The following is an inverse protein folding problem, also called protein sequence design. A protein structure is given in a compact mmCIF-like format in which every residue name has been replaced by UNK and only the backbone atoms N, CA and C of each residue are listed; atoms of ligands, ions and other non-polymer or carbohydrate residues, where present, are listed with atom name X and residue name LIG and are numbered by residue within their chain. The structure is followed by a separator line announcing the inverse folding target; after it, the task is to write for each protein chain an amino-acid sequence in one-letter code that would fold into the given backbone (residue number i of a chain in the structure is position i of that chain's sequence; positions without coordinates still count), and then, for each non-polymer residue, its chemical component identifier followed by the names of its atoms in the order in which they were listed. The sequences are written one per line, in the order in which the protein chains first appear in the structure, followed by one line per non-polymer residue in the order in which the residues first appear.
data_IF_736229840353
#
_entry.id   IF_736229840353
#
_cell.length_a   1.000
_cell.length_b   1.000
_cell.length_c   1.000
_cell.angle_alpha   90.00
_cell.angle_beta   90.00
_cell.angle_gamma   90.00
#
_symmetry.space_group_name_H-M   'P 1'
#
loop_
_entity.id
_entity.type
_entity.pdbx_description
1 polymer ?
#
# COMPACT_ATOMS: atom_id res chain seq x y z
N UNK A 1 8.15 15.63 -5.63
CA UNK A 1 8.48 15.56 -4.11
C UNK A 1 9.92 14.14 -4.25
N UNK A 2 11.13 15.40 -4.81
CA UNK A 2 12.26 13.70 -4.62
C UNK A 2 12.88 14.19 -3.40
N UNK A 3 13.81 13.05 -2.64
CA UNK A 3 14.08 12.53 -1.52
C UNK A 3 15.66 12.61 -1.91
N UNK A 4 15.97 13.20 -0.92
CA UNK A 4 17.69 13.12 -0.59
C UNK A 4 18.34 11.74 -0.78
N UNK A 5 19.80 11.84 -1.75
CA UNK A 5 20.51 10.43 -2.51
C UNK A 5 20.67 9.63 -0.78
N UNK A 6 20.92 10.20 0.45
CA UNK A 6 21.02 9.59 1.50
C UNK A 6 19.57 9.00 2.15
N UNK A 7 18.85 9.66 2.50
CA UNK A 7 17.09 9.33 3.07
C UNK A 7 16.91 8.11 1.65
N UNK A 8 16.88 7.95 0.49
CA UNK A 8 16.77 7.52 -0.45
C UNK A 8 17.33 5.72 -0.26
N UNK A 9 18.50 5.61 -0.08
CA UNK A 9 19.35 4.71 0.64
C UNK A 9 18.97 4.13 1.71
N UNK A 10 18.42 5.07 2.91
CA UNK A 10 18.29 4.71 4.21
C UNK A 10 17.03 4.03 4.29
N UNK A 11 16.17 4.47 3.45
CA UNK A 11 14.66 4.08 2.86
C UNK A 11 15.15 2.36 2.56
N UNK A 12 15.76 2.50 1.21
CA UNK A 12 16.10 1.31 0.62
C UNK A 12 16.29 0.27 1.74
N UNK A 13 17.29 0.62 2.62
CA UNK A 13 17.89 -0.53 3.38
C UNK A 13 16.50 -1.01 4.43
N UNK A 14 16.03 0.04 4.88
CA UNK A 14 14.81 -0.41 5.83
C UNK A 14 13.66 -1.16 5.44
N UNK A 15 13.44 -0.49 4.16
CA UNK A 15 12.50 -2.03 3.27
C UNK A 15 13.18 -3.06 3.14
N UNK A 16 14.63 -3.16 2.72
CA UNK A 16 15.42 -3.99 2.42
C UNK A 16 14.99 -5.29 3.95
N UNK A 17 15.28 -4.96 5.09
CA UNK A 17 14.99 -5.28 6.34
C UNK A 17 13.78 -6.04 6.47
N UNK A 18 13.01 -4.94 6.25
CA UNK A 18 11.45 -5.25 6.53
C UNK A 18 10.96 -6.80 5.44
N UNK A 19 11.68 -7.08 4.19
CA UNK A 19 11.57 -7.79 3.36
C UNK A 19 12.32 -8.98 3.52
N UNK A 20 13.12 -9.24 4.55
CA UNK A 20 14.45 -10.25 5.09
C UNK A 20 13.32 -11.23 5.98
N UNK A 21 12.95 -10.04 6.78
CA UNK A 21 12.04 -10.44 8.28
C UNK A 21 11.13 -11.28 7.15
N UNK A 22 10.11 -10.69 6.51
CA UNK A 22 8.97 -11.42 5.97
C UNK A 22 9.72 -12.77 5.41
N UNK A 23 11.06 -12.87 4.57
CA UNK A 23 11.28 -13.91 3.62
C UNK A 23 11.61 -14.85 4.76
N UNK A 24 12.65 -14.85 6.34
CA UNK A 24 13.04 -15.77 7.50
C UNK A 24 11.27 -16.44 7.59
N UNK A 25 10.44 -15.98 7.61
CA UNK A 25 9.31 -16.27 8.47
C UNK A 25 8.60 -17.43 7.35
N UNK A 26 8.59 -16.64 5.92
CA UNK A 26 7.87 -17.58 4.87
C UNK A 26 8.95 -18.81 4.87
N UNK A 27 9.87 -18.56 4.92
CA UNK A 27 11.12 -19.66 5.39
C UNK A 27 11.11 -20.88 6.17
N UNK A 28 11.02 -20.23 7.37
CA UNK A 28 10.54 -21.15 8.63
C UNK A 28 9.04 -21.89 8.12
N UNK A 29 8.20 -21.18 7.76
CA UNK A 29 6.50 -21.99 7.63
C UNK A 29 6.69 -23.27 6.74
N UNK A 30 7.37 -22.50 5.57
CA UNK A 30 8.00 -23.50 4.35
C UNK A 30 8.79 -24.41 4.87
N UNK A 31 9.68 -24.45 5.60
CA UNK A 31 10.28 -25.79 6.01
C UNK A 31 10.07 -26.65 7.65
N UNK A 32 8.96 -25.55 7.99
CA UNK A 32 7.43 -26.83 8.85
C UNK A 32 6.96 -27.19 7.95
N UNK A 33 6.52 -26.84 7.22
CA UNK A 33 5.17 -27.44 6.39
C UNK A 33 6.00 -28.21 5.01
N UNK A 34 7.14 -28.30 4.76
CA UNK A 34 7.60 -29.30 3.68
C UNK A 34 7.04 -29.38 2.10
N UNK A 35 6.29 -28.55 2.04
CA UNK A 35 5.64 -27.85 0.60
C UNK A 35 5.32 -26.62 0.53
N UNK A 36 5.44 -25.96 -0.73
CA UNK A 36 5.13 -24.49 -0.97
C UNK A 36 3.61 -24.85 -1.38
N UNK A 37 3.36 -25.75 -2.21
CA UNK A 37 1.79 -26.03 -2.29
C UNK A 37 0.61 -26.11 -1.48
N UNK A 38 1.44 -26.99 -0.01
CA UNK A 38 0.80 -26.54 1.50
C UNK A 38 0.66 -25.30 1.72
N UNK A 39 1.60 -24.69 2.15
CA UNK A 39 1.69 -22.81 2.70
C UNK A 39 0.78 -22.42 1.42
N UNK A 40 0.72 -22.53 0.41
CA UNK A 40 -0.16 -21.45 -0.69
C UNK A 40 -1.38 -21.59 -0.08
N UNK A 41 -2.27 -23.37 -0.11
CA UNK A 41 -3.44 -23.55 0.36
C UNK A 41 -3.92 -22.83 1.96
N UNK A 42 -2.83 -23.04 2.68
CA UNK A 42 -2.60 -22.78 4.21
C UNK A 42 -2.94 -20.90 3.64
N UNK A 43 -2.17 -20.28 3.04
CA UNK A 43 -2.34 -18.68 2.56
C UNK A 43 -3.85 -18.76 2.24
N UNK A 44 -4.16 -19.03 1.32
CA UNK A 44 -5.82 -19.25 0.63
C UNK A 44 -7.22 -19.17 1.44
N UNK A 45 -6.70 -19.46 2.84
CA UNK A 45 -7.56 -20.12 3.80
C UNK A 45 -8.15 -21.80 3.62
N UNK A 46 -7.54 -22.61 2.90
CA UNK A 46 -7.66 -23.90 3.63
C UNK A 46 -7.94 -24.19 4.67
N UNK A 47 -8.70 -24.84 5.38
CA UNK A 47 -9.01 -24.70 6.65
C UNK A 47 -8.61 -26.25 7.26
N UNK A 48 -8.36 -27.41 6.02
CA UNK A 48 -7.65 -28.49 6.72
C UNK A 48 -6.09 -28.53 7.29
N UNK A 49 -5.71 -27.14 7.24
CA UNK A 49 -4.41 -27.02 7.96
C UNK A 49 -4.49 -26.86 9.18
N UNK A 50 -5.86 -26.51 10.05
CA UNK A 50 -6.03 -26.04 11.05
C UNK A 50 -5.66 -27.05 12.11
N UNK A 51 -5.39 -28.64 11.48
CA UNK A 51 -5.01 -29.72 12.40
C UNK A 51 -3.28 -30.47 12.32
N UNK A 52 -2.91 -29.69 11.30
CA UNK A 52 -1.26 -30.11 11.00
C UNK A 52 -0.61 -29.43 11.41
N UNK A 53 -0.59 -27.65 12.34
CA UNK A 53 -0.05 -26.95 12.98
C UNK A 53 -0.34 -25.54 12.73
N UNK A 54 0.21 -24.64 13.53
CA UNK A 54 -0.69 -23.01 13.00
C UNK A 54 1.02 -22.91 12.04
N UNK A 55 0.73 -22.01 10.72
CA UNK A 55 1.83 -21.21 10.39
C UNK A 55 1.88 -20.11 11.24
N UNK A 56 3.21 -19.27 10.98
CA UNK A 56 3.38 -17.71 11.73
C UNK A 56 2.75 -16.69 10.53
N UNK A 57 3.16 -17.10 9.63
CA UNK A 57 2.70 -16.32 8.12
C UNK A 57 1.27 -16.36 7.50
N UNK A 58 0.57 -15.66 6.95
CA UNK A 58 -0.27 -15.21 6.27
C UNK A 58 -0.20 -15.00 4.71
N UNK A 59 -1.37 -14.78 4.25
CA UNK A 59 -1.21 -14.32 2.67
C UNK A 59 -0.71 -13.01 2.88
N UNK A 60 -0.85 -11.70 4.09
CA UNK A 60 -0.17 -10.72 3.94
C UNK A 60 1.20 -10.05 3.89
N UNK A 61 1.47 -11.41 4.21
CA UNK A 61 2.95 -11.86 4.45
C UNK A 61 4.27 -11.99 2.91
N UNK A 62 3.63 -12.84 1.86
CA UNK A 62 4.36 -12.58 0.82
C UNK A 62 3.99 -11.23 0.09
N UNK A 63 2.77 -10.69 0.23
CA UNK A 63 2.31 -9.50 -0.49
C UNK A 63 3.15 -8.34 0.33
N UNK A 64 3.46 -8.21 1.56
CA UNK A 64 4.04 -7.15 1.98
C UNK A 64 5.15 -7.65 1.62
N UNK A 65 6.38 -8.90 1.34
CA UNK A 65 7.31 -9.09 1.04
C UNK A 65 7.68 -8.54 -0.70
N UNK A 66 6.73 -8.38 -1.24
CA UNK A 66 6.61 -8.32 -2.78
C UNK A 66 6.52 -6.53 -2.47
N UNK A 67 6.06 -5.99 -1.81
CA UNK A 67 5.73 -4.62 -1.61
C UNK A 67 6.72 -3.72 -1.01
N UNK A 68 7.68 -4.62 -0.52
CA UNK A 68 9.11 -3.97 0.23
C UNK A 68 10.06 -4.06 -0.90
N UNK A 69 10.22 -5.24 -1.38
CA UNK A 69 11.32 -5.60 -2.68
C UNK A 69 10.65 -4.33 -3.93
N UNK A 70 9.66 -3.91 -4.25
CA UNK A 70 8.93 -2.67 -5.36
C UNK A 70 9.30 -1.68 -4.58
N UNK A 71 9.29 -0.80 -2.92
CA UNK A 71 9.51 -0.26 -2.54
C UNK A 71 11.03 0.00 -2.89
N UNK A 72 11.78 -0.61 -2.57
CA UNK A 72 13.49 -0.90 -2.25
C UNK A 72 13.60 -0.04 -3.69
N UNK A 73 13.15 -1.09 -4.60
CA UNK A 73 13.14 -0.53 -6.92
C UNK A 73 12.69 0.77 -6.68
N UNK A 74 11.45 1.32 -6.33
CA UNK A 74 10.99 2.44 -6.26
C UNK A 74 12.01 3.60 -5.52
N UNK A 75 13.02 3.31 -4.60
CA UNK A 75 13.59 3.90 -3.35
C UNK A 75 15.00 4.36 -4.47
N UNK A 76 15.57 3.49 -5.40
CA UNK A 76 16.74 3.21 -5.72
C UNK A 76 16.47 3.79 -7.35
N UNK A 77 15.26 3.87 -7.87
CA UNK A 77 14.84 4.34 -9.13
C UNK A 77 14.32 4.76 -9.13
N UNK A 78 12.76 5.29 -8.70
CA UNK A 78 11.96 6.12 -8.74
C UNK A 78 12.29 7.60 -8.32
N UNK A 79 11.37 8.61 -9.01
CA UNK A 79 10.91 10.42 -8.18
C UNK A 79 9.62 9.71 -7.51
N UNK A 80 9.23 8.72 -7.49
CA UNK A 80 7.85 8.61 -6.23
C UNK A 80 8.75 7.85 -5.45
N UNK A 81 10.06 8.33 -4.64
CA UNK A 81 10.47 7.01 -3.40
C UNK A 81 9.76 7.48 -2.20
N UNK A 82 9.75 8.89 -1.74
CA UNK A 82 9.19 9.75 -0.70
C UNK A 82 7.35 8.66 -0.37
N UNK A 83 6.78 8.99 -1.55
CA UNK A 83 5.23 8.17 -1.53
C UNK A 83 5.04 6.68 -1.19
N UNK A 84 6.18 6.12 -2.48
CA UNK A 84 6.49 4.71 -1.62
C UNK A 84 7.31 4.22 -0.59
N UNK A 85 8.07 5.00 0.17
CA UNK A 85 8.53 4.71 1.82
C UNK A 85 7.29 5.47 2.76
N UNK A 86 6.67 5.99 2.63
CA UNK A 86 5.38 6.52 3.28
C UNK A 86 4.62 5.88 3.26
N UNK A 87 4.24 5.31 2.02
CA UNK A 87 2.68 3.94 1.86
C UNK A 87 3.25 2.61 2.45
N UNK A 88 4.52 2.51 2.64
CA UNK A 88 5.12 0.98 2.72
C UNK A 88 5.26 1.11 4.04
N UNK A 89 5.52 2.32 4.77
CA UNK A 89 5.83 2.14 6.18
C UNK A 89 4.67 2.47 7.18
N UNK A 90 3.77 2.69 6.57
CA UNK A 90 2.24 3.29 6.99
C UNK A 90 1.28 1.89 7.24
N UNK A 91 1.44 1.04 5.93
CA UNK A 91 1.22 -0.10 5.71
C UNK A 91 1.60 -1.47 6.77
N UNK A 92 2.88 -1.34 6.79
CA UNK A 92 3.46 -1.97 7.87
C UNK A 92 2.71 -1.73 9.48
N UNK A 93 3.01 -0.02 9.79
CA UNK A 93 2.47 0.56 10.87
C UNK A 93 0.91 -0.42 11.50
N UNK A 94 0.23 -0.11 10.41
CA UNK A 94 -1.22 -0.27 10.49
C UNK A 94 -1.76 -2.22 10.63
N UNK A 95 -1.01 -2.75 9.91
CA UNK A 95 -0.86 -4.15 9.76
C UNK A 95 -0.43 -4.61 11.05
N UNK A 96 0.64 -3.90 11.77
CA UNK A 96 1.75 -4.69 12.61
C UNK A 96 1.58 -4.42 13.95
N UNK A 97 0.47 -3.18 13.91
CA UNK A 97 0.17 -2.95 15.59
C UNK A 97 -0.17 -3.92 16.55
N UNK A 98 -1.21 -4.46 15.89
CA UNK A 98 -1.66 -5.43 16.42
C UNK A 98 -0.66 -6.61 17.26
N UNK A 99 0.41 -6.47 16.62
CA UNK A 99 1.40 -7.53 17.09
C UNK A 99 1.96 -7.18 18.83
N UNK A 100 2.09 -6.13 19.30
CA UNK A 100 1.66 -5.41 20.46
C UNK A 100 1.00 -5.50 21.64
N UNK A 101 0.17 -6.07 21.19
CA UNK A 101 -0.91 -7.26 22.22
C UNK A 101 -1.29 -8.32 21.70
N UNK A 102 -0.19 -9.49 21.14
CA UNK A 102 -0.76 -10.98 20.76
C UNK A 102 0.45 -11.38 21.28
N UNK A 103 0.09 -12.76 22.18
CA UNK A 103 0.53 -13.33 22.40
C UNK A 103 1.94 -14.16 21.86
N UNK A 104 2.73 -14.43 23.40
CA UNK A 104 4.28 -14.58 22.33
C UNK A 104 5.20 -13.62 22.28
N UNK A 105 6.56 -14.31 23.09
CA UNK A 105 7.76 -13.33 22.63
C UNK A 105 7.91 -13.38 21.61
N UNK A 106 8.36 -14.16 20.81
CA UNK A 106 9.40 -14.43 19.23
C UNK A 106 8.30 -13.37 18.55
N UNK A 107 6.95 -13.49 18.36
CA UNK A 107 6.23 -12.38 17.35
C UNK A 107 6.00 -11.15 18.15
N UNK A 108 6.27 -10.15 19.69
CA UNK A 108 6.05 -9.63 19.86
C UNK A 108 7.46 -8.84 19.58
N UNK A 109 8.47 -9.37 19.42
CA UNK A 109 10.09 -8.70 19.33
C UNK A 109 9.75 -8.72 17.63
N UNK A 110 9.21 -9.36 16.95
CA UNK A 110 9.05 -9.07 15.15
C UNK A 110 8.22 -7.93 14.79
N UNK A 111 7.23 -8.13 15.60
CA UNK A 111 6.23 -6.66 15.78
C UNK A 111 6.88 -5.51 16.25
N UNK A 112 7.46 -5.24 17.26
CA UNK A 112 8.55 -4.32 17.78
C UNK A 112 9.49 -3.67 16.09
N UNK A 113 10.21 -5.01 15.94
CA UNK A 113 11.02 -4.46 14.70
C UNK A 113 10.70 -4.28 13.62
N UNK A 114 9.90 -4.81 13.36
CA UNK A 114 8.52 -4.28 12.33
C UNK A 114 7.95 -2.68 12.12
N UNK A 115 7.77 -2.44 13.60
CA UNK A 115 7.14 -1.23 13.55
C UNK A 115 8.26 -0.13 13.80
N UNK A 116 8.88 -0.51 14.81
CA UNK A 116 10.46 0.44 14.63
C UNK A 116 11.14 0.69 12.84
N UNK A 117 10.88 -0.21 12.25
CA UNK A 117 11.43 -0.39 10.77
C UNK A 117 10.16 0.81 9.91
N UNK A 118 9.09 0.28 10.51
CA UNK A 118 7.65 1.31 9.55
C UNK A 118 7.88 2.60 9.81
N UNK A 119 7.94 2.96 11.53
CA UNK A 119 7.98 4.39 11.64
C UNK A 119 9.56 4.81 11.06
N UNK A 120 10.69 4.41 10.99
CA UNK A 120 11.64 4.92 10.35
C UNK A 120 11.66 5.16 9.09
N UNK A 121 10.59 4.08 7.88
CA UNK A 121 10.30 4.28 6.58
C UNK A 121 9.56 6.08 6.67
N UNK A 122 8.16 6.36 7.50
CA UNK A 122 7.44 7.21 7.45
C UNK A 122 8.68 8.33 7.86
N UNK A 123 9.62 8.26 8.81
CA UNK A 123 10.20 9.17 9.16
C UNK A 123 11.20 9.64 8.33
N UNK A 124 11.98 8.73 7.25
CA UNK A 124 13.14 8.61 5.96
C UNK A 124 12.26 9.55 5.07
N UNK A 125 10.53 8.88 4.95
CA UNK A 125 9.71 9.88 3.76
C UNK A 125 9.13 11.48 4.21
N UNK A 126 9.28 11.68 5.41
CA UNK A 126 8.84 12.85 5.90
C UNK A 126 10.37 13.98 5.87
N UNK A 127 11.34 13.50 6.85
CA UNK A 127 12.55 14.27 6.86
C UNK A 127 13.56 14.15 5.28
N UNK A 128 13.35 13.20 4.51
CA UNK A 128 13.93 13.25 2.93
C UNK A 128 13.42 14.57 2.37
N UNK A 129 12.73 15.14 2.79
CA UNK A 129 11.29 15.48 1.43
C UNK A 129 12.32 17.02 1.30
N UNK A 130 12.68 17.14 0.55
CA UNK A 130 13.30 18.50 -0.29
C UNK A 130 11.93 19.36 -0.32
N UNK A 131 11.88 20.52 -0.10
CA UNK A 131 10.84 21.44 -0.29
C UNK A 131 10.87 21.67 -2.15
N UNK A 132 9.52 22.08 -2.51
CA UNK A 132 9.79 22.04 -3.61
C UNK A 132 9.96 23.49 -3.82
N UNK A 133 9.39 24.73 -3.57
CA UNK A 133 9.70 25.81 -3.47
C UNK A 133 11.23 26.55 -2.55
N UNK A 134 12.45 25.60 -2.65
CA UNK A 134 13.78 26.35 -2.56
C UNK A 134 13.91 27.81 -2.59
N UNK A 135 14.13 28.40 -1.91
CA UNK A 135 14.80 30.00 -2.49
C UNK A 135 15.49 29.47 -3.72
N UNK A 136 15.06 30.04 -4.94
CA UNK A 136 16.28 30.34 -6.17
C UNK A 136 17.63 30.81 -5.21
N UNK A 137 18.59 30.19 -5.18
CA UNK A 137 19.58 31.17 -4.50
C UNK A 137 19.79 31.63 -6.42
N UNK A 138 20.31 32.87 -6.41
CA UNK A 138 21.03 33.08 -7.75
C UNK A 138 22.41 32.55 -7.73
N UNK A 139 22.42 32.15 -8.26
CA UNK A 139 24.31 31.21 -8.79
C UNK A 139 25.10 32.58 -8.90
N UNK A 140 25.82 32.12 -7.88
CA UNK A 140 26.85 33.71 -8.25
C UNK A 140 27.74 33.64 -9.37
N UNK A 141 27.26 34.99 -10.48
CA UNK A 141 27.66 35.58 -11.86
C UNK A 141 29.29 34.86 -12.27
N UNK A 142 29.32 33.72 -12.34
CA UNK A 142 30.56 32.94 -12.82
C UNK A 142 31.28 32.00 -12.86
N UNK A 143 30.11 30.87 -12.74
CA UNK A 143 30.95 29.03 -13.22
C UNK A 143 29.64 28.95 -14.37
N UNK A 144 30.31 28.25 -15.67
CA UNK A 144 29.46 27.82 -16.46
C UNK A 144 28.14 27.23 -16.53
N UNK A 145 27.20 27.22 -17.08
CA UNK A 145 25.83 26.85 -16.68
C UNK A 145 26.24 25.01 -17.06
N UNK A 146 26.03 24.85 -15.99
CA UNK A 146 26.14 23.30 -15.51
C UNK A 146 24.63 23.03 -15.84
N UNK A 147 24.21 22.19 -16.59
CA UNK A 147 22.77 21.69 -17.10
C UNK A 147 22.09 20.91 -16.36
N UNK A 148 22.18 21.92 -14.52
CA UNK A 148 21.47 20.98 -13.13
C UNK A 148 19.82 20.23 -14.18
N UNK A 149 20.07 18.94 -14.32
CA UNK A 149 18.65 18.18 -14.48
C UNK A 149 17.47 18.52 -14.23
N UNK A 150 16.53 19.50 -14.53
CA UNK A 150 15.61 20.01 -13.65
C UNK A 150 14.93 18.55 -13.44
N UNK A 151 14.53 18.27 -12.70
CA UNK A 151 13.97 17.09 -11.66
C UNK A 151 12.33 17.28 -12.07
N UNK A 152 11.95 16.49 -12.93
CA UNK A 152 10.67 16.83 -13.47
C UNK A 152 10.08 16.29 -12.45
N UNK A 153 8.95 16.88 -12.16
CA UNK A 153 7.85 16.85 -11.27
C UNK A 153 7.02 15.18 -11.63
N UNK A 154 7.00 14.71 -10.25
CA UNK A 154 5.90 13.63 -10.43
C UNK A 154 4.47 13.64 -11.27
N UNK A 155 4.51 13.53 -12.11
CA UNK A 155 3.31 13.40 -13.29
C UNK A 155 1.59 12.53 -12.62
N UNK A 156 0.92 13.06 -12.39
CA UNK A 156 -0.22 12.50 -12.13
C UNK A 156 -0.66 11.72 -12.90
N UNK A 157 -2.03 11.28 -12.42
CA UNK A 157 -2.72 10.15 -13.22
C UNK A 157 -3.30 10.89 -14.19
N UNK A 158 -3.66 10.11 -15.88
CA UNK A 158 -4.52 10.96 -16.86
C UNK A 158 -5.99 10.58 -16.26
N UNK A 159 -7.30 11.39 -16.12
CA UNK A 159 -8.23 11.42 -15.65
C UNK A 159 -9.53 10.32 -15.69
N UNK A 160 -9.19 9.81 -16.79
CA UNK A 160 -9.78 8.42 -16.99
C UNK A 160 -9.38 7.01 -15.80
N UNK A 161 -8.06 6.75 -16.05
CA UNK A 161 -7.28 5.40 -15.22
C UNK A 161 -7.78 6.15 -14.00
N UNK A 162 -7.79 7.22 -13.50
CA UNK A 162 -7.87 7.75 -11.98
C UNK A 162 -9.20 7.45 -11.56
N UNK A 163 -10.27 7.87 -12.59
CA UNK A 163 -11.22 8.00 -12.09
C UNK A 163 -12.49 6.41 -11.73
N UNK A 164 -11.60 5.52 -13.34
CA UNK A 164 -12.24 4.01 -12.93
C UNK A 164 -11.25 3.47 -11.61
N UNK A 165 -10.20 3.79 -11.30
CA UNK A 165 -9.53 3.08 -10.13
C UNK A 165 -9.92 3.88 -9.13
N UNK A 166 -10.27 4.69 -8.94
CA UNK A 166 -11.17 5.37 -7.48
C UNK A 166 -12.21 5.01 -7.39
N UNK A 167 -13.46 4.40 -8.74
CA UNK A 167 -14.27 3.76 -8.29
C UNK A 167 -14.32 2.20 -8.00
N UNK A 168 -13.48 1.72 -8.60
CA UNK A 168 -13.09 0.56 -7.87
C UNK A 168 -12.74 0.20 -6.85
N UNK A 169 -11.82 1.12 -6.68
CA UNK A 169 -11.80 0.75 -4.94
C UNK A 169 -12.78 1.31 -3.80
N UNK A 170 -13.33 2.37 -4.18
CA UNK A 170 -14.30 3.01 -3.09
C UNK A 170 -15.72 1.78 -3.37
N UNK A 171 -16.09 0.81 -4.62
CA UNK A 171 -16.49 -0.16 -4.38
C UNK A 171 -15.86 -1.20 -3.68
N UNK A 172 -14.90 -2.08 -3.77
CA UNK A 172 -14.19 -2.75 -2.79
C UNK A 172 -14.22 -2.03 -1.22
N UNK A 173 -13.75 -0.90 -0.79
CA UNK A 173 -13.94 -0.04 0.35
C UNK A 173 -15.23 -0.19 0.95
N UNK A 174 -16.28 -0.12 0.26
CA UNK A 174 -17.84 -0.41 0.86
C UNK A 174 -18.05 -1.87 0.70
N UNK A 175 -17.78 -3.01 -0.06
CA UNK A 175 -17.97 -4.47 0.56
C UNK A 175 -17.11 -4.97 1.41
N UNK A 176 -15.87 -4.12 1.74
CA UNK A 176 -15.13 -5.15 2.82
C UNK A 176 -15.94 -4.42 3.91
N UNK A 177 -16.65 -3.33 3.75
CA UNK A 177 -17.48 -2.38 4.90
C UNK A 177 -18.33 -3.30 5.84
N UNK A 178 -19.34 -3.53 4.48
CA UNK A 178 -20.58 -4.03 3.90
C UNK A 178 -20.50 -5.41 4.75
N UNK A 179 -19.34 -6.52 4.59
CA UNK A 179 -19.26 -7.34 5.22
C UNK A 179 -19.04 -7.73 6.54
N UNK A 180 -18.09 -6.81 6.97
CA UNK A 180 -17.93 -6.44 8.65
C UNK A 180 -18.67 -6.08 9.45
N UNK A 181 -19.99 -5.26 8.70
CA UNK A 181 -21.04 -4.94 9.26
C UNK A 181 -21.80 -5.71 9.20
N UNK A 182 -22.34 -6.94 8.28
CA UNK A 182 -22.97 -7.58 8.42
C UNK A 182 -22.74 -9.00 9.60
N UNK A 183 -20.89 -9.21 9.53
CA UNK A 183 -20.31 -10.33 10.53
C UNK A 183 -20.65 -9.61 12.20
N UNK A 184 -20.78 -8.02 12.12
CA UNK A 184 -20.82 -7.56 13.55
C UNK A 184 -22.37 -7.59 14.45
N UNK A 185 -22.90 -7.86 13.38
CA UNK A 185 -24.62 -7.99 13.17
C UNK A 185 -24.73 -9.80 13.67
N UNK A 186 -24.09 -10.88 12.99
CA UNK A 186 -24.39 -12.29 13.10
C UNK A 186 -23.43 -12.54 14.22
N UNK A 187 -22.48 -12.46 14.49
CA UNK A 187 -21.37 -12.38 15.54
C UNK A 187 -21.83 -12.11 16.87
N UNK A 188 -21.78 -12.76 18.13
CA UNK A 188 -21.65 -12.32 19.60
C UNK A 188 -20.76 -11.33 19.59
N UNK A 189 -20.89 -9.97 20.35
CA UNK A 189 -20.35 -9.07 20.76
C UNK A 189 -18.53 -9.66 21.16
N UNK A 190 -18.19 -10.31 21.82
CA UNK A 190 -17.19 -10.58 22.30
C UNK A 190 -16.31 -11.39 21.28
N UNK A 191 -16.67 -12.12 20.57
CA UNK A 191 -16.52 -12.56 19.04
C UNK A 191 -16.05 -11.53 18.39
N UNK A 192 -16.82 -10.71 18.12
CA UNK A 192 -16.68 -9.29 17.11
C UNK A 192 -15.74 -8.43 17.76
N UNK A 193 -15.66 -8.11 19.29
CA UNK A 193 -14.35 -7.45 19.85
C UNK A 193 -12.95 -8.47 19.65
N UNK A 194 -13.14 -9.29 19.58
CA UNK A 194 -11.88 -10.35 19.35
C UNK A 194 -11.06 -10.36 18.10
N UNK A 195 -12.50 -10.05 17.14
CA UNK A 195 -11.80 -9.87 16.10
C UNK A 195 -10.94 -8.90 15.01
N UNK A 196 -11.27 -7.80 16.42
CA UNK A 196 -10.45 -6.34 16.24
C UNK A 196 -8.84 -6.55 17.00
N UNK A 197 -9.47 -6.78 18.40
CA UNK A 197 -7.93 -7.28 19.51
C UNK A 197 -7.28 -8.28 19.13
N UNK A 198 -7.89 -9.62 18.51
CA UNK A 198 -7.22 -10.95 18.56
C UNK A 198 -7.07 -11.90 19.37
N UNK A 199 -8.17 -11.65 20.25
CA UNK A 199 -8.73 -12.65 20.96
C UNK A 199 -8.83 -13.75 21.16
N UNK A 200 -9.00 -14.42 22.43
CA UNK A 200 -8.89 -16.26 22.61
C UNK A 200 -9.96 -16.70 21.56
N UNK A 201 -10.85 -15.77 21.20
CA UNK A 201 -12.56 -16.70 19.82
C UNK A 201 -11.41 -16.69 18.57
N UNK A 202 -10.79 -16.21 18.53
CA UNK A 202 -10.34 -16.05 16.54
C UNK A 202 -8.79 -16.78 16.71
N UNK A 203 -8.85 -17.67 15.95
CA UNK A 203 -7.88 -18.61 15.26
C UNK A 203 -7.08 -17.37 14.19
N UNK A 204 -5.85 -17.23 14.44
CA UNK A 204 -4.96 -16.81 13.34
C UNK A 204 -3.73 -17.25 13.10
N UNK A 205 -3.19 -16.57 12.19
CA UNK A 205 -1.19 -17.47 12.13
C UNK A 205 -0.36 -15.58 13.57
N UNK A 206 0.43 -15.95 13.78
CA UNK A 206 1.27 -15.37 14.94
C UNK A 206 1.50 -14.31 14.69
N UNK A 207 1.83 -13.71 13.35
CA UNK A 207 2.17 -12.72 12.82
C UNK A 207 1.04 -11.85 12.14
N UNK A 208 -0.60 -12.71 11.60
CA UNK A 208 -1.54 -12.14 11.24
C UNK A 208 -1.92 -11.13 12.21
N UNK A 209 -2.28 -10.07 11.55
CA UNK A 209 -3.52 -8.79 11.88
C UNK A 209 -5.06 -9.79 12.35
N UNK A 210 -5.55 -9.04 13.30
CA UNK A 210 -6.70 -9.86 13.72
C UNK A 210 -7.69 -9.16 12.56
N UNK A 211 -8.49 -10.25 12.08
CA UNK A 211 -9.01 -10.49 10.50
C UNK A 211 -10.36 -9.15 10.55
N UNK A 212 -10.75 -8.89 11.54
CA UNK A 212 -11.36 -7.45 11.26
C UNK A 212 -11.04 -6.01 11.18
N UNK A 213 -9.23 -6.53 12.15
CA UNK A 213 -8.44 -5.28 12.09
C UNK A 213 -7.86 -5.21 10.48
N UNK A 214 -7.80 -6.40 10.07
CA UNK A 214 -7.28 -6.71 8.69
C UNK A 214 -8.50 -5.40 7.71
N UNK A 215 -9.18 -5.70 7.78
CA UNK A 215 -10.40 -5.63 7.04
C UNK A 215 -10.79 -4.15 7.00
N UNK A 216 -10.65 -3.65 8.53
CA UNK A 216 -10.58 -2.11 8.74
C UNK A 216 -9.48 -1.54 7.96
N UNK A 217 -8.58 -1.94 8.26
CA UNK A 217 -7.11 -1.33 7.41
C UNK A 217 -7.50 -1.47 6.16
N UNK A 218 -7.98 -2.30 5.15
CA UNK A 218 -8.14 -2.54 3.80
C UNK A 218 -9.21 -1.57 3.55
N UNK A 219 -10.34 -1.31 4.12
CA UNK A 219 -11.00 -1.00 3.98
C UNK A 219 -10.45 0.85 3.92
N UNK A 220 -9.98 1.03 4.85
CA UNK A 220 -9.15 2.80 5.45
C UNK A 220 -8.52 2.49 4.11
N UNK A 221 -7.29 1.92 3.64
CA UNK A 221 -6.51 1.94 2.63
C UNK A 221 -7.08 2.40 1.24
N UNK A 222 -8.19 1.28 0.78
CA UNK A 222 -8.47 1.41 -0.08
C UNK A 222 -9.60 2.72 -0.93
N UNK A 223 -10.19 3.22 0.88
CA UNK A 223 -11.20 4.19 0.87
C UNK A 223 -10.15 5.70 0.68
N UNK A 224 -9.33 5.79 1.10
CA UNK A 224 -8.17 6.60 1.03
C UNK A 224 -7.48 6.55 -0.41
N UNK A 225 -7.02 5.51 -0.68
CA UNK A 225 -6.31 5.76 -2.25
C UNK A 225 -7.36 6.18 -3.23
N UNK A 226 -8.79 5.35 -3.09
CA UNK A 226 -10.00 5.66 -3.77
C UNK A 226 -10.05 7.09 -3.96
N UNK A 227 -10.27 7.97 -2.82
CA UNK A 227 -10.16 9.60 -2.78
C UNK A 227 -8.94 10.02 -3.15
N UNK A 228 -7.70 9.62 -3.32
CA UNK A 228 -6.85 10.31 -3.77
C UNK A 228 -6.56 10.29 -4.79
N UNK A 229 -7.29 9.02 -6.01
CA UNK A 229 -7.27 8.68 -7.10
C UNK A 229 -8.69 9.87 -7.79
N UNK A 230 -9.95 9.78 -6.95
CA UNK A 230 -10.41 10.97 -7.67
C UNK A 230 -10.31 12.39 -7.68
N UNK A 231 -9.44 12.65 -6.50
CA UNK A 231 -8.90 14.39 -6.58
C UNK A 231 -7.84 14.88 -7.32
N UNK A 232 -7.31 13.42 -7.91
CA UNK A 232 -6.00 13.11 -8.68
C UNK A 232 -4.78 13.60 -8.08
N UNK A 233 -4.48 13.15 -6.65
CA UNK A 233 -3.53 13.85 -6.04
C UNK A 233 -2.15 13.25 -6.20
N UNK A 234 -1.52 13.38 -6.12
CA UNK A 234 0.34 13.09 -7.10
C UNK A 234 0.56 11.93 -5.68
N UNK A 235 0.19 11.11 -4.65
CA UNK A 235 0.14 10.26 -3.75
C UNK A 235 -0.96 8.94 -4.28
N UNK A 236 -1.37 9.40 -4.86
CA UNK A 236 -2.62 8.53 -5.68
C UNK A 236 -1.79 6.78 -6.16
N UNK A 237 -0.52 7.04 -6.89
CA UNK A 237 -0.09 6.07 -7.54
C UNK A 237 0.04 5.23 -6.43
N UNK A 238 1.40 5.33 -5.37
CA UNK A 238 1.82 4.72 -4.15
C UNK A 238 0.96 3.66 -3.49
N UNK A 239 -0.07 5.12 -3.24
CA UNK A 239 -1.63 4.20 -2.09
C UNK A 239 -2.20 3.30 -3.08
N UNK A 240 -2.48 3.70 -3.88
CA UNK A 240 -3.60 2.52 -5.06
C UNK A 240 -2.88 1.43 -5.53
N UNK A 241 -1.46 1.56 -6.21
CA UNK A 241 -1.08 0.11 -6.39
C UNK A 241 -0.76 -0.22 -5.00
N UNK A 242 -0.58 -0.18 -3.94
CA UNK A 242 -0.67 -0.88 -2.83
C UNK A 242 -1.97 -1.29 -1.98
N UNK A 243 -2.87 -0.78 -2.39
CA UNK A 243 -4.18 -1.55 -2.30
C UNK A 243 -4.67 -2.21 -3.10
N UNK A 244 -4.39 -1.97 -4.61
CA UNK A 244 -4.36 -2.86 -5.60
C UNK A 244 -3.96 -4.11 -5.32
N UNK A 245 -2.74 -4.26 -4.76
CA UNK A 245 -1.84 -5.29 -4.83
C UNK A 245 -2.59 -6.07 -3.63
N UNK A 246 -2.79 -5.77 -2.41
CA UNK A 246 -3.98 -6.15 -1.30
C UNK A 246 -5.15 -6.87 -1.83
N UNK A 247 -5.66 -5.79 -2.76
CA UNK A 247 -7.13 -6.35 -3.12
C UNK A 247 -7.11 -7.34 -3.89
N UNK A 248 -5.93 -8.03 -4.74
CA UNK A 248 -5.30 -8.43 -5.87
C UNK A 248 -5.71 -10.12 -5.16
N UNK A 249 -4.43 -9.89 -4.15
CA UNK A 249 -4.08 -10.49 -3.33
C UNK A 249 -5.49 -11.30 -2.74
N UNK A 250 -6.30 -10.64 -2.00
CA UNK A 250 -7.34 -11.16 -0.92
C UNK A 250 -8.36 -12.00 -2.56
N UNK A 251 -8.79 -10.76 -3.00
CA UNK A 251 -9.38 -11.75 -4.00
C UNK A 251 -9.03 -12.90 -4.99
N UNK A 252 -7.42 -13.31 -4.62
CA UNK A 252 -6.60 -14.33 -5.28
C UNK A 252 -6.88 -15.18 -4.49
N UNK A 253 -6.65 -15.30 -2.86
CA UNK A 253 -7.27 -16.10 -1.53
C UNK A 253 -8.60 -16.33 -1.99
N UNK A 254 -9.44 -15.74 -2.41
CA UNK A 254 -10.72 -16.00 -1.74
C UNK A 254 -11.17 -17.23 -3.13
N UNK A 255 -10.82 -16.70 -4.35
CA UNK A 255 -10.88 -17.62 -5.62
C UNK A 255 -10.26 -18.80 -5.74
N UNK A 256 -9.10 -18.88 -5.05
CA UNK A 256 -8.50 -20.23 -4.83
C UNK A 256 -9.36 -21.49 -4.21
N UNK A 257 -10.37 -20.46 -2.73
CA UNK A 257 -10.34 -21.15 -1.96
C UNK A 257 -11.86 -21.50 -2.52
N UNK A 258 -12.53 -20.74 -3.06
CA UNK A 258 -13.94 -21.62 -4.32
C UNK A 258 -13.40 -22.29 -5.18
N UNK A 259 -12.05 -22.12 -5.70
CA UNK A 259 -11.98 -23.65 -6.68
C UNK A 259 -11.72 -24.83 -5.60
N UNK A 260 -11.04 -24.48 -4.84
CA UNK A 260 -10.42 -25.43 -4.01
C UNK A 260 -11.74 -26.73 -3.14
N UNK A 261 -12.91 -25.93 -2.78
CA UNK A 261 -14.18 -26.38 -2.76
C UNK A 261 -14.94 -26.51 -3.20
N UNK A 262 -14.82 -26.71 -4.62
CA UNK A 262 -15.78 -26.45 -6.21
C UNK A 262 -17.03 -25.91 -6.40
N UNK A 263 -17.02 -24.51 -4.76
CA UNK A 263 -18.09 -23.43 -4.69
C UNK A 263 -18.15 -22.55 -5.97
N UNK A 264 -17.18 -22.55 -7.06
CA UNK A 264 -17.34 -21.75 -8.04
C UNK A 264 -18.08 -22.66 -9.28
N UNK A 265 -18.12 -23.67 -8.86
CA UNK A 265 -18.87 -25.06 -10.17
C UNK A 265 -20.26 -25.40 -9.66
N UNK A 266 -20.31 -25.05 -8.57
CA UNK A 266 -21.72 -25.18 -7.98
C UNK A 266 -22.17 -23.63 -7.56
N UNK A 267 -21.99 -22.86 -8.00
CA UNK A 267 -22.87 -21.28 -7.54
C UNK A 267 -23.82 -20.99 -7.56
N UNK A 268 -24.56 -21.71 -8.74
CA UNK A 268 -26.22 -21.66 -8.77
C UNK A 268 -26.73 -22.35 -7.37
N UNK A 269 -26.10 -23.16 -7.18
CA UNK A 269 -26.67 -24.15 -5.88
C UNK A 269 -26.82 -23.99 -4.35
N UNK A 270 -25.50 -22.38 -4.12
CA UNK A 270 -25.12 -21.58 -3.13
C UNK A 270 -26.31 -20.98 -2.38
N UNK A 271 -26.06 -21.22 -1.18
CA UNK A 271 -26.73 -20.10 -0.30
C UNK A 271 -26.39 -18.75 -0.83
N UNK A 272 -27.47 -17.82 -0.61
CA UNK A 272 -27.37 -16.23 -0.99
C UNK A 272 -25.84 -15.64 -0.49
N UNK A 273 -25.96 -15.86 0.83
CA UNK A 273 -24.65 -15.41 1.36
C UNK A 273 -22.89 -15.95 0.64
N UNK A 274 -23.20 -17.49 0.31
CA UNK A 274 -21.91 -17.90 -0.03
C UNK A 274 -22.00 -17.66 -1.30
N UNK A 275 -22.62 -17.47 -2.04
CA UNK A 275 -22.52 -17.21 -3.55
C UNK A 275 -22.20 -15.77 -3.28
N UNK A 276 -22.54 -14.74 -2.61
CA UNK A 276 -21.90 -13.31 -2.51
C UNK A 276 -20.50 -12.97 -2.26
N UNK A 277 -19.95 -14.03 -1.21
CA UNK A 277 -18.71 -14.16 -0.91
C UNK A 277 -17.74 -14.61 -2.14
N UNK A 278 -18.27 -15.68 -2.44
CA UNK A 278 -17.63 -16.10 -3.94
C UNK A 278 -17.56 -14.65 -5.05
N UNK A 279 -18.69 -14.15 -5.58
CA UNK A 279 -19.17 -12.73 -6.25
C UNK A 279 -17.74 -11.85 -5.81
N UNK A 280 -18.05 -11.63 -4.77
CA UNK A 280 -16.98 -10.34 -3.87
C UNK A 280 -15.47 -10.90 -4.18
N UNK A 281 -15.18 -11.87 -3.93
CA UNK A 281 -13.41 -12.51 -3.97
C UNK A 281 -13.28 -12.26 -5.78
N UNK A 282 -14.21 -12.56 -6.46
CA UNK A 282 -14.15 -12.49 -8.08
C UNK A 282 -13.89 -11.25 -8.38
N UNK A 283 -14.90 -9.96 -7.98
CA UNK A 283 -14.87 -8.76 -8.23
C UNK A 283 -13.34 -8.21 -7.28
N UNK A 284 -12.75 -8.16 -6.30
CA UNK A 284 -11.62 -7.65 -5.27
C UNK A 284 -10.50 -8.23 -6.70
N UNK A 285 -10.84 -9.72 -7.19
CA UNK A 285 -9.40 -9.88 -8.00
C UNK A 285 -9.59 -9.24 -9.25
N UNK A 286 -10.41 -9.22 -9.65
CA UNK A 286 -10.49 -8.02 -11.38
C UNK A 286 -10.34 -6.70 -11.13
N UNK A 287 -11.12 -6.19 -9.77
CA UNK A 287 -10.67 -4.87 -9.82
C UNK A 287 -9.41 -4.81 -9.42
N UNK A 288 -9.23 -5.10 -8.20
CA UNK A 288 -7.28 -5.35 -8.31
C UNK A 288 -6.36 -5.52 -9.44
N UNK A 289 -6.66 -6.10 -10.47
CA UNK A 289 -5.66 -6.73 -10.90
C UNK A 289 -6.21 -5.47 -12.24
N UNK A 290 -7.22 -4.66 -12.44
CA UNK A 290 -7.52 -3.15 -13.22
C UNK A 290 -6.85 -2.44 -12.62
N UNK A 291 -6.96 -1.85 -11.34
CA UNK A 291 -6.44 -0.91 -10.70
C UNK A 291 -4.64 -0.66 -10.72
N UNK A 292 -4.25 -2.38 -10.59
CA UNK A 292 -2.69 -2.46 -11.12
C UNK A 292 -2.35 -2.15 -12.29
N UNK A 293 -2.86 -2.38 -13.34
CA UNK A 293 -2.97 -2.24 -15.00
C UNK A 293 -2.97 -0.61 -14.95
N UNK A 294 -4.04 0.23 -14.29
CA UNK A 294 -4.76 1.86 -14.64
C UNK A 294 -3.46 2.51 -14.16
N UNK A 295 -2.99 2.30 -13.03
CA UNK A 295 -2.04 2.81 -12.36
C UNK A 295 -0.50 2.63 -12.52
N UNK A 296 -0.61 1.58 -13.33
CA UNK A 296 1.40 1.03 -13.85
C UNK A 296 1.30 2.41 -14.39
N UNK A 297 0.57 2.22 -15.26
CA UNK A 297 1.00 3.50 -16.80
C UNK A 297 1.80 4.49 -16.23
N UNK A 298 2.28 5.04 -17.43
CA UNK A 298 2.90 6.52 -17.58
C UNK A 298 1.95 7.60 -16.87
N UNK A 299 2.13 8.48 -16.36
CA UNK A 299 1.16 9.62 -15.74
C UNK A 299 0.85 10.88 -16.40
N UNK A 300 0.10 11.18 -16.47
CA UNK A 300 -0.29 12.63 -17.47
C UNK A 300 0.85 13.05 -17.71
N UNK A 301 1.11 13.69 -19.31
CA UNK A 301 2.75 14.46 -19.44
C UNK A 301 2.20 16.03 -17.86
N UNK A 302 3.13 16.73 -18.36
CA UNK A 302 3.27 17.47 -17.41
C UNK A 302 2.56 18.58 -17.90
N UNK A 303 1.78 19.40 -17.32
CA UNK A 303 1.67 20.92 -17.87
C UNK A 303 2.87 21.39 -18.63
N UNK A 304 2.29 22.24 -19.74
CA UNK A 304 3.98 22.71 -19.99
C UNK A 304 3.73 23.88 -19.27
N UNK A 305 4.94 24.63 -18.68
CA UNK A 305 5.23 25.70 -18.45
C UNK A 305 4.35 26.48 -18.84
N UNK A 306 3.74 27.60 -18.28
CA UNK A 306 3.19 28.98 -19.01
C UNK A 306 3.65 29.36 -19.52
N UNK A 307 3.17 30.17 -20.69
CA UNK A 307 3.85 30.52 -21.68
C UNK A 307 4.89 31.64 -21.36
N UNK A 308 6.09 31.72 -21.29
CA UNK A 308 6.95 32.76 -20.85
C UNK A 308 6.70 33.77 -21.96
N UNK A 309 7.17 34.81 -21.12
CA UNK A 309 7.24 36.49 -21.57
C UNK A 309 7.99 36.34 -23.31
N UNK A 310 7.01 36.29 -23.92
CA UNK A 310 8.62 36.79 -25.10
C UNK A 310 9.92 36.81 -24.92
N UNK A 311 10.94 36.46 -25.51
CA UNK A 311 12.33 37.09 -25.15
C UNK A 311 12.60 37.99 -25.33
N UNK A 312 12.76 39.27 -25.12
CA UNK A 312 12.59 40.52 -25.33
C UNK A 312 11.49 41.35 -24.33
N UNK A 313 10.94 40.95 -23.79
CA UNK A 313 9.46 41.65 -22.96
C UNK A 313 10.75 42.57 -21.72
N UNK A 314 11.28 43.79 -21.79
CA UNK A 314 11.62 43.93 -20.41
C UNK A 314 10.33 43.96 -19.70
N UNK A 315 10.65 44.26 -18.37
CA UNK A 315 9.76 44.35 -17.00
C UNK A 315 9.32 45.88 -17.74
N UNK A 316 7.66 46.29 -17.32
CA UNK A 316 7.28 47.61 -17.48
C UNK A 316 8.51 48.43 -15.96
N UNK A 317 9.21 49.36 -17.11
CA UNK A 317 9.84 50.58 -16.42
C UNK A 317 9.30 50.93 -15.11
N UNK A 318 10.03 50.60 -13.95
CA UNK A 318 9.39 51.36 -12.69
C UNK A 318 8.76 52.18 -12.75
N UNK A 319 7.58 52.86 -11.90
CA UNK A 319 6.87 53.92 -11.86
C UNK A 319 8.08 55.13 -11.31
N UNK A 320 8.14 56.18 -12.12
CA UNK A 320 8.66 57.25 -12.10
C UNK A 320 8.08 58.49 -10.92
N UNK A 321 8.17 59.38 -10.14
CA UNK A 321 9.31 58.74 -9.27
C UNK A 321 9.27 57.30 -8.62
N UNK A 322 10.05 56.28 -8.29
CA UNK A 322 10.06 55.42 -7.45
C UNK A 322 10.09 55.74 -5.67
N UNK A 323 8.59 55.25 -5.31
CA UNK A 323 8.50 54.98 -3.95
C UNK A 323 9.89 54.37 -3.13
N UNK A 324 9.74 54.84 -1.77
CA UNK A 324 10.89 54.49 -0.80
C UNK A 324 10.50 53.12 -0.76
N UNK A 325 11.01 51.73 -0.45
CA UNK A 325 10.76 50.53 -0.23
C UNK A 325 10.18 49.84 -1.34
N UNK A 326 10.63 49.92 -2.71
CA UNK A 326 10.50 49.46 -3.66
C UNK A 326 12.15 48.38 -4.20
#
# INVERSE_FOLDING_TARGET
MTVTRPARLTGAALCAALALIAAVWILQDLAALGSPADLAWYWAGDHHFLIRGRSTTSLIDPVLLAAYAATVVAALRSRHAASALAAAGTVTLALRLPGLWAPGSGALVTALLELALGAGLVLTAAVGRRPADGPYEPAAPLRRPVEVPYEERPTRPRTGPAVTAGILLALAALFTTLWELYWAGELPLEVTVDRFTGGRSVVKPALAPPPGWLSAIAAGLYGTAAVSCLVRARHSRAFGLLAAVLLTAGGLGGVARAVRYETLVHLGDLITLDAADVLTSVFELLAGVVVLVLLAGRGAPAAAPGPYPPAGVRPPAPPHPTPPGW
#
